data_IF_080494370029
#
_entry.id   IF_080494370029
#
_cell.length_a   1.000
_cell.length_b   1.000
_cell.length_c   1.000
_cell.angle_alpha   90.00
_cell.angle_beta   90.00
_cell.angle_gamma   90.00
#
_symmetry.space_group_name_H-M   'P 1'
#
loop_
_entity.id
_entity.type
_entity.pdbx_description
1 polymer ?
#
# COMPACT_ATOMS: atom_id res chain seq x y z
N UNK A 1 -45.10 12.97 27.89
CA UNK A 1 -44.13 12.32 26.47
C UNK A 1 -43.93 13.32 25.44
N UNK A 2 -42.43 13.35 25.38
CA UNK A 2 -42.05 14.31 23.75
C UNK A 2 -40.75 13.69 23.59
N UNK A 3 -40.32 13.07 22.88
CA UNK A 3 -39.51 11.85 22.92
C UNK A 3 -38.29 12.69 22.14
N UNK A 4 -36.79 12.48 22.54
CA UNK A 4 -35.70 12.82 21.78
C UNK A 4 -35.45 11.95 20.71
N UNK A 5 -35.53 12.13 19.41
CA UNK A 5 -35.33 11.86 18.26
C UNK A 5 -33.50 11.98 18.37
N UNK A 6 -32.91 10.53 18.98
CA UNK A 6 -31.13 10.45 18.55
C UNK A 6 -31.11 10.17 17.33
N UNK A 7 -31.25 11.04 16.03
CA UNK A 7 -30.84 10.89 14.75
C UNK A 7 -29.59 10.01 14.80
N UNK A 8 -29.66 8.97 14.58
CA UNK A 8 -28.73 7.92 13.97
C UNK A 8 -28.46 8.72 11.73
N UNK A 9 -27.52 9.54 12.01
CA UNK A 9 -27.06 10.12 10.64
C UNK A 9 -26.73 8.57 10.05
N UNK A 10 -27.61 8.35 9.08
CA UNK A 10 -26.89 7.11 8.16
C UNK A 10 -25.63 7.19 8.29
N UNK A 11 -24.90 5.54 8.46
CA UNK A 11 -24.02 4.95 9.06
C UNK A 11 -22.53 5.42 7.52
N UNK A 12 -22.76 6.71 7.25
CA UNK A 12 -21.62 7.24 6.15
C UNK A 12 -19.91 6.98 6.38
N UNK A 13 -18.99 6.78 6.33
CA UNK A 13 -17.64 6.48 7.04
C UNK A 13 -16.83 7.34 5.48
N UNK A 14 -16.89 8.60 5.65
CA UNK A 14 -15.70 8.82 5.00
C UNK A 14 -14.12 8.63 4.74
N UNK A 15 -13.63 8.43 3.62
CA UNK A 15 -12.01 8.21 3.65
C UNK A 15 -11.78 9.22 2.49
N UNK A 16 -10.68 9.36 3.08
CA UNK A 16 -10.43 11.04 2.38
C UNK A 16 -8.94 10.72 2.30
N UNK A 17 -8.07 9.59 2.99
CA UNK A 17 -6.43 9.83 2.80
C UNK A 17 -6.16 8.21 1.60
N UNK A 18 -7.10 7.62 0.35
CA UNK A 18 -6.89 6.90 -0.12
C UNK A 18 -7.60 7.12 -1.79
N UNK A 19 -6.86 7.13 -2.53
CA UNK A 19 -7.38 6.80 -4.18
C UNK A 19 -8.11 5.71 -4.25
N UNK A 20 -9.76 6.41 -4.86
CA UNK A 20 -10.59 4.97 -5.33
C UNK A 20 -9.74 3.66 -5.90
N UNK A 21 -9.62 3.74 -6.21
CA UNK A 21 -8.87 2.66 -6.81
C UNK A 21 -7.93 1.89 -5.87
N UNK A 22 -7.24 2.48 -5.11
CA UNK A 22 -6.65 1.37 -4.16
C UNK A 22 -7.61 1.29 -3.15
N UNK A 23 -8.86 1.85 -2.97
CA UNK A 23 -9.69 1.42 -1.73
C UNK A 23 -10.37 0.40 -2.32
N UNK A 24 -10.88 0.06 -4.33
CA UNK A 24 -11.71 -0.95 -4.63
C UNK A 24 -11.18 -1.86 -4.47
N UNK A 25 -9.57 -1.95 -4.68
CA UNK A 25 -8.74 -3.29 -4.21
C UNK A 25 -8.34 -3.78 -3.27
N UNK A 26 -8.18 -3.07 -2.27
CA UNK A 26 -8.39 -3.19 -0.76
C UNK A 26 -9.97 -3.65 -0.25
N UNK A 27 -10.88 -3.86 -1.23
CA UNK A 27 -12.19 -4.08 -0.64
C UNK A 27 -12.70 -5.03 -1.49
N UNK A 28 -12.07 -5.22 -2.86
CA UNK A 28 -11.77 -6.33 -3.75
C UNK A 28 -11.22 -7.54 -2.70
N UNK A 29 -10.00 -7.38 -2.39
CA UNK A 29 -9.22 -8.55 -1.50
C UNK A 29 -9.44 -8.87 -0.27
N UNK A 30 -10.37 -8.18 0.82
CA UNK A 30 -10.73 -7.96 1.80
C UNK A 30 -12.28 -9.32 1.30
N UNK A 31 -13.33 -8.86 0.39
CA UNK A 31 -13.89 -10.10 -0.02
C UNK A 31 -13.91 -11.15 -0.86
N UNK A 32 -12.49 -11.36 -1.70
CA UNK A 32 -12.61 -12.12 -2.89
C UNK A 32 -10.81 -12.91 -2.54
N UNK A 33 -9.84 -11.82 -1.45
CA UNK A 33 -8.88 -12.97 -1.41
C UNK A 33 -7.85 -12.98 -2.22
N UNK A 34 -8.11 -11.95 -2.95
CA UNK A 34 -7.25 -11.33 -4.67
C UNK A 34 -7.12 -10.30 -4.50
N UNK A 35 -6.15 -9.87 -5.58
CA UNK A 35 -6.20 -8.50 -6.31
C UNK A 35 -6.54 -8.60 -7.36
N UNK A 36 -7.53 -7.58 -7.43
CA UNK A 36 -8.51 -7.34 -9.20
C UNK A 36 -7.00 -6.90 -10.11
N UNK A 37 -7.33 -7.08 -11.27
CA UNK A 37 -6.77 -6.78 -12.43
C UNK A 37 -6.09 -5.87 -12.70
N UNK A 38 -7.35 -4.81 -12.27
CA UNK A 38 -6.31 -3.21 -12.47
C UNK A 38 -5.03 -2.82 -11.44
N UNK A 39 -4.88 -3.92 -10.45
CA UNK A 39 -3.59 -3.54 -10.16
C UNK A 39 -2.44 -4.82 -10.39
N UNK A 40 -3.00 -5.86 -11.60
CA UNK A 40 -1.98 -6.60 -11.72
C UNK A 40 -1.72 -6.05 -13.21
N UNK A 41 -2.23 -5.47 -13.93
CA UNK A 41 -2.31 -5.09 -15.59
C UNK A 41 -1.91 -4.02 -15.64
N UNK A 42 -1.91 -3.31 -14.75
CA UNK A 42 -1.48 -2.25 -14.82
C UNK A 42 0.50 -2.11 -14.32
N UNK A 43 1.31 -1.52 -15.87
CA UNK A 43 2.71 -1.38 -15.47
C UNK A 43 3.27 -0.38 -14.96
N UNK A 44 4.75 -0.28 -14.81
CA UNK A 44 5.54 0.95 -14.62
C UNK A 44 5.03 1.41 -13.30
N UNK A 45 5.56 3.11 -13.25
CA UNK A 45 5.45 4.02 -12.64
C UNK A 45 4.07 3.91 -12.03
N UNK A 46 2.70 3.95 -12.65
CA UNK A 46 1.21 3.54 -12.66
C UNK A 46 1.39 2.70 -11.43
N UNK A 47 1.84 1.86 -11.65
CA UNK A 47 1.53 0.38 -10.93
C UNK A 47 2.38 0.61 -9.48
N UNK A 48 3.37 1.21 -9.40
CA UNK A 48 4.20 1.72 -8.37
C UNK A 48 3.16 2.66 -7.28
N UNK A 49 2.97 3.69 -8.06
CA UNK A 49 2.16 4.63 -7.33
C UNK A 49 0.62 3.48 -6.56
N UNK A 50 0.21 2.73 -7.35
CA UNK A 50 -1.01 2.26 -6.92
C UNK A 50 -1.34 0.71 -5.60
N UNK A 51 0.18 0.30 -5.79
CA UNK A 51 0.65 -0.45 -4.78
C UNK A 51 0.93 0.35 -3.97
N UNK A 52 1.64 1.05 -4.06
CA UNK A 52 2.04 2.28 -2.46
C UNK A 52 1.02 2.84 -1.89
N UNK A 53 -0.20 3.29 -2.40
CA UNK A 53 -1.17 3.72 -1.62
C UNK A 53 -2.08 2.65 -1.29
N UNK A 54 -1.88 0.62 -1.66
CA UNK A 54 -2.53 -0.03 -1.17
C UNK A 54 -1.97 -0.52 0.00
N UNK A 55 -0.32 -0.12 0.00
CA UNK A 55 0.28 -0.36 1.57
C UNK A 55 -0.18 0.36 2.48
N UNK A 56 -0.37 1.77 2.07
CA UNK A 56 -0.65 2.66 3.08
C UNK A 56 -2.21 1.96 3.74
N UNK A 57 -3.15 1.96 2.79
CA UNK A 57 -4.41 1.07 2.99
C UNK A 57 -4.29 -0.27 3.80
N UNK A 58 -3.23 -1.31 3.44
CA UNK A 58 -3.39 -1.95 4.48
C UNK A 58 -2.71 -1.77 5.58
N UNK A 59 -1.78 -1.17 6.24
CA UNK A 59 -0.93 -0.25 7.44
C UNK A 59 -2.00 -0.13 7.58
N UNK A 60 -3.26 0.83 7.21
CA UNK A 60 -4.42 1.82 8.15
C UNK A 60 -5.26 0.57 8.81
N UNK A 61 -5.57 -0.38 7.88
CA UNK A 61 -6.14 -1.68 8.13
C UNK A 61 -6.01 -2.88 8.99
N UNK A 62 -4.81 -2.64 9.22
CA UNK A 62 -4.18 -3.68 9.61
C UNK A 62 -4.20 -5.55 9.12
N UNK A 63 -4.04 -5.16 7.64
CA UNK A 63 -4.13 -6.47 6.78
C UNK A 63 -2.66 -6.63 6.55
N UNK A 64 -2.25 -7.37 7.55
CA UNK A 64 -0.79 -8.25 7.70
C UNK A 64 -0.87 -8.76 6.04
N UNK A 65 -1.27 -9.93 5.77
CA UNK A 65 -1.88 -10.65 4.46
C UNK A 65 -1.35 -9.83 2.66
N UNK A 66 -2.26 -8.70 2.89
CA UNK A 66 -2.00 -7.80 1.75
C UNK A 66 -0.89 -6.48 1.99
N UNK A 67 -0.85 -6.13 3.25
CA UNK A 67 0.81 -5.27 3.33
C UNK A 67 2.24 -6.23 3.08
N UNK A 68 2.21 -7.55 3.29
CA UNK A 68 3.40 -8.68 2.40
C UNK A 68 3.23 -8.62 0.82
N UNK A 69 1.74 -9.01 0.92
CA UNK A 69 1.64 -8.87 -1.01
C UNK A 69 2.36 -7.64 -1.63
N UNK A 70 2.10 -6.34 -1.04
CA UNK A 70 2.40 -5.35 -1.74
C UNK A 70 4.24 -4.89 -1.44
N UNK A 71 4.72 -5.41 0.13
CA UNK A 71 6.11 -4.97 -0.33
C UNK A 71 6.76 -5.76 -0.88
N UNK A 72 6.28 -7.34 -1.54
CA UNK A 72 6.97 -8.14 -2.08
C UNK A 72 6.68 -7.92 -3.50
N UNK A 73 5.67 -6.94 -4.16
CA UNK A 73 5.46 -6.28 -5.50
C UNK A 73 6.44 -5.08 -5.75
N UNK A 74 6.85 -4.47 -4.67
CA UNK A 74 7.70 -2.81 -4.56
C UNK A 74 9.01 -3.56 -4.58
N UNK A 75 9.29 -4.53 -4.08
CA UNK A 75 10.57 -4.89 -3.93
C UNK A 75 11.34 -5.74 -5.52
N UNK A 76 10.33 -5.88 -6.29
CA UNK A 76 10.20 -6.20 -7.44
C UNK A 76 10.89 -5.34 -8.86
N UNK A 77 10.08 -4.27 -8.06
CA UNK A 77 10.23 -2.71 -9.34
C UNK A 77 11.22 -2.05 -8.41
N UNK A 78 11.94 -2.81 -7.17
CA UNK A 78 13.06 -1.50 -6.96
C UNK A 78 14.55 -1.65 -8.00
N UNK A 79 14.28 0.09 -8.36
CA UNK A 79 15.24 0.80 -9.57
C UNK A 79 16.01 1.49 -8.81
N UNK A 80 17.63 2.01 -8.98
CA UNK A 80 18.30 2.77 -8.68
C UNK A 80 17.77 4.31 -8.80
N UNK A 81 17.47 4.33 -9.58
CA UNK A 81 16.24 5.65 -9.07
C UNK A 81 14.89 5.88 -8.20
N UNK A 82 14.65 4.77 -7.84
CA UNK A 82 13.16 4.77 -7.13
C UNK A 82 13.24 4.31 -5.68
N UNK A 83 14.76 3.78 -5.50
CA UNK A 83 14.96 3.12 -4.07
C UNK A 83 14.78 3.61 -3.20
N UNK A 84 15.04 5.10 -3.19
CA UNK A 84 15.24 6.31 -2.44
C UNK A 84 13.65 6.14 -1.96
N UNK A 85 12.71 6.78 -2.66
CA UNK A 85 11.30 6.97 -2.46
C UNK A 85 10.50 5.74 -2.21
N UNK A 86 11.14 4.34 -2.80
CA UNK A 86 10.45 3.73 -2.09
C UNK A 86 11.10 3.25 -0.46
N UNK A 87 12.42 3.22 -0.10
CA UNK A 87 12.89 3.32 1.33
C UNK A 87 11.75 4.11 2.28
N UNK A 88 11.67 5.69 1.81
CA UNK A 88 11.01 6.92 2.44
C UNK A 88 9.49 6.44 2.86
N UNK A 89 9.04 6.09 1.65
CA UNK A 89 7.61 5.38 2.02
C UNK A 89 7.88 4.49 2.83
N UNK A 90 8.74 3.22 2.85
CA UNK A 90 8.44 2.04 3.46
C UNK A 90 8.80 2.64 5.00
N UNK A 91 9.83 3.77 5.36
CA UNK A 91 9.88 4.23 6.67
C UNK A 91 8.51 4.82 7.40
N UNK A 92 7.60 5.31 6.68
CA UNK A 92 6.53 6.11 6.73
C UNK A 92 5.64 4.80 6.90
N UNK A 93 5.47 3.84 6.72
CA UNK A 93 4.32 2.67 7.38
C UNK A 93 5.04 1.93 7.24
N UNK A 94 5.89 1.80 8.17
CA UNK A 94 6.59 0.97 9.15
C UNK A 94 6.66 -0.33 8.70
N UNK A 95 6.65 -0.21 7.26
CA UNK A 95 6.97 -1.67 6.43
C UNK A 95 8.79 -2.12 6.48
N UNK A 96 8.59 -2.93 8.07
CA UNK A 96 10.04 -3.46 8.03
C UNK A 96 10.49 -4.08 6.97
N UNK A 97 9.85 -5.45 6.34
CA UNK A 97 10.81 -6.34 4.96
C UNK A 97 11.32 -5.25 3.91
N UNK A 98 10.35 -4.53 3.09
CA UNK A 98 10.22 -3.57 2.19
C UNK A 98 11.52 -2.75 2.77
N UNK A 99 11.64 -1.87 3.43
CA UNK A 99 12.96 -1.10 4.08
C UNK A 99 14.27 -2.54 4.20
N UNK A 100 14.11 -2.88 5.09
CA UNK A 100 15.17 -4.02 4.64
C UNK A 100 15.91 -4.65 3.41
N UNK A 101 14.70 -4.94 2.30
CA UNK A 101 14.71 -5.26 0.86
C UNK A 101 15.79 -3.46 0.31
N UNK A 102 15.02 -2.91 0.46
CA UNK A 102 15.58 -1.28 -0.56
C UNK A 102 17.12 -1.18 0.43
N UNK A 103 17.35 -1.67 1.52
CA UNK A 103 18.51 -0.93 2.67
C UNK A 103 19.58 -2.05 1.50
N UNK A 104 19.00 -3.39 1.32
CA UNK A 104 20.11 -4.69 1.08
C UNK A 104 20.40 -4.08 -0.53
N UNK A 105 19.45 -3.53 -1.54
CA UNK A 105 19.51 -3.21 -2.52
C UNK A 105 20.71 -1.87 -2.67
N UNK A 106 20.89 -1.28 -1.94
CA UNK A 106 21.78 0.36 -1.97
C UNK A 106 22.71 -0.38 -1.17
N UNK A 107 23.54 -1.53 -0.35
CA UNK A 107 24.14 -1.80 0.13
C UNK A 107 24.69 -2.89 -0.94
N UNK A 108 24.06 -3.44 -2.07
CA UNK A 108 24.90 -4.58 -3.15
C UNK A 108 25.19 -3.39 -4.16
N UNK A 109 24.24 -2.29 -4.00
CA UNK A 109 25.18 -1.15 -5.26
C UNK A 109 26.39 -0.47 -5.04
N UNK A 110 26.22 -0.11 -3.54
CA UNK A 110 27.84 0.20 -3.47
C UNK A 110 28.60 -0.93 -2.99
N UNK A 111 28.88 -1.63 -2.60
CA UNK A 111 29.83 -2.33 -3.05
C UNK A 111 30.03 -2.80 -4.75
N UNK A 112 29.41 -2.90 -5.48
CA UNK A 112 29.40 -2.68 -7.07
C UNK A 112 30.47 -1.32 -7.86
N UNK A 113 30.89 -0.88 -6.35
CA UNK A 113 31.72 1.00 -6.69
C UNK A 113 32.88 0.42 -6.44
N UNK A 114 33.01 -0.76 -6.02
CA UNK A 114 34.29 -0.85 -4.97
C UNK A 114 35.54 -2.16 -5.76
#
# INVERSE_FOLDING_TARGET
VRGGGLGFSSGCVDINDMQPEAFDALLYYIYMDSLPAAIRDVDGDRKRELVMDLLAAADRYDIQRLKLICETALSKTLEANTVVTTLTLAEKHHCQRLRQACVQFIASSVDQIK
#
